data_IF_740445962840
#
_entry.id   IF_740445962840
#
_cell.length_a   1.000
_cell.length_b   1.000
_cell.length_c   1.000
_cell.angle_alpha   90.00
_cell.angle_beta   90.00
_cell.angle_gamma   90.00
#
_symmetry.space_group_name_H-M   'P 1'
#
loop_
_entity.id
_entity.type
_entity.pdbx_description
1 polymer ?
#
# COMPACT_ATOMS: atom_id res chain seq x y z
N UNK A 1 12.34 -1.67 0.01
CA UNK A 1 10.41 -1.34 0.22
C UNK A 1 10.30 -1.24 1.42
N UNK A 2 10.98 -2.46 2.08
CA UNK A 2 10.47 -2.40 3.37
C UNK A 2 10.48 -1.62 4.17
N UNK A 3 11.67 -0.71 4.22
CA UNK A 3 11.93 0.48 5.26
C UNK A 3 10.98 1.62 4.62
N UNK A 4 10.88 1.80 3.10
CA UNK A 4 10.06 2.40 3.04
C UNK A 4 8.66 2.56 3.01
N UNK A 5 8.15 1.25 3.22
CA UNK A 5 6.49 1.06 3.86
C UNK A 5 6.38 1.11 5.54
N UNK A 6 7.59 0.63 6.24
CA UNK A 6 7.82 0.97 7.53
C UNK A 6 7.38 2.51 7.90
N UNK A 7 8.24 3.47 7.37
CA UNK A 7 8.28 4.98 7.28
C UNK A 7 7.05 5.30 7.19
N UNK A 8 6.33 5.05 6.05
CA UNK A 8 5.41 5.10 5.76
C UNK A 8 3.77 5.03 6.19
N UNK A 9 4.25 3.80 7.10
CA UNK A 9 3.04 3.70 7.63
C UNK A 9 2.45 4.39 8.61
N UNK A 10 1.01 4.66 9.08
CA UNK A 10 0.46 5.34 9.73
C UNK A 10 -0.84 4.61 10.68
N UNK A 11 -0.57 3.97 11.38
CA UNK A 11 -1.26 3.38 12.37
C UNK A 11 -2.93 3.90 12.37
N UNK A 12 -2.78 5.29 12.95
CA UNK A 12 -4.09 6.36 12.62
C UNK A 12 -4.53 6.10 11.55
N UNK A 13 -4.33 6.20 10.34
CA UNK A 13 -4.93 5.90 9.10
C UNK A 13 -5.12 4.63 8.91
N UNK A 14 -4.90 3.12 9.68
CA UNK A 14 -5.02 2.33 9.05
C UNK A 14 -6.26 1.71 9.98
N UNK A 15 -6.88 2.07 11.16
CA UNK A 15 -8.40 1.64 11.59
C UNK A 15 -8.11 0.62 12.04
N UNK A 16 -9.07 -0.11 11.50
CA UNK A 16 -9.36 -1.63 11.85
C UNK A 16 -9.35 -2.07 10.81
N UNK A 17 -8.61 -1.52 9.63
CA UNK A 17 -7.81 -2.31 8.78
C UNK A 17 -7.17 -3.95 9.17
N UNK A 18 -7.21 -5.10 8.72
CA UNK A 18 -6.97 -6.31 8.96
C UNK A 18 -7.12 -6.78 7.02
N UNK A 19 -5.79 -6.74 7.02
CA UNK A 19 -5.57 -7.67 5.68
C UNK A 19 -4.08 -7.92 5.29
N UNK A 20 -3.81 -8.99 4.52
CA UNK A 20 -2.57 -9.60 4.31
C UNK A 20 -2.29 -9.16 2.67
N UNK A 21 -1.67 -8.51 2.57
CA UNK A 21 -1.42 -7.77 1.11
C UNK A 21 -0.07 -8.18 0.79
N UNK A 22 -0.03 -8.17 -0.76
CA UNK A 22 1.59 -8.31 -1.72
C UNK A 22 1.41 -6.95 -2.73
N UNK A 23 2.66 -6.56 -2.68
CA UNK A 23 2.67 -5.51 -3.17
C UNK A 23 3.36 -6.05 -5.03
N UNK A 24 3.49 -5.96 -5.97
CA UNK A 24 3.99 -6.81 -6.95
C UNK A 24 4.62 -5.33 -7.96
N UNK A 25 5.71 -5.46 -8.42
CA UNK A 25 6.38 -4.70 -9.34
C UNK A 25 7.26 -5.28 -10.39
N UNK A 26 7.70 -4.81 -11.49
CA UNK A 26 8.74 -5.73 -12.73
C UNK A 26 9.60 -6.74 -12.41
N UNK A 27 10.08 -6.28 -11.18
CA UNK A 27 11.26 -7.15 -10.76
C UNK A 27 11.82 -7.09 -9.41
N UNK A 28 10.18 -7.15 -8.56
CA UNK A 28 10.27 -7.40 -7.44
C UNK A 28 8.95 -7.58 -6.35
N UNK A 29 8.88 -7.99 -5.54
CA UNK A 29 7.63 -8.20 -4.28
C UNK A 29 7.79 -8.00 -3.24
N UNK A 30 6.70 -7.42 -2.07
CA UNK A 30 6.94 -7.51 -0.84
C UNK A 30 5.56 -7.80 -0.17
N UNK A 31 5.50 -9.29 0.37
CA UNK A 31 4.57 -9.48 1.42
C UNK A 31 4.34 -8.61 2.52
N UNK A 32 2.99 -7.98 3.05
CA UNK A 32 2.96 -7.95 4.67
C UNK A 32 1.47 -7.94 4.92
N UNK A 33 1.04 -7.60 6.62
CA UNK A 33 0.13 -7.37 7.28
C UNK A 33 -0.16 -6.55 7.73
N UNK A 34 -1.24 -6.24 7.68
CA UNK A 34 -1.89 -4.84 8.81
C UNK A 34 -2.81 -5.14 9.70
N UNK A 35 -2.64 -5.71 10.82
CA UNK A 35 -3.42 -6.05 11.69
C UNK A 35 -3.39 -5.00 13.18
N UNK A 36 -4.20 -4.86 13.38
CA UNK A 36 -4.08 -3.74 15.38
C UNK A 36 -3.57 -2.44 15.15
N UNK A 37 -3.25 -2.22 13.78
CA UNK A 37 -2.66 -0.72 13.86
C UNK A 37 -1.48 -1.10 13.94
N UNK A 38 -1.24 -2.27 13.22
CA UNK A 38 0.47 -2.74 13.06
C UNK A 38 0.59 -3.04 11.93
N UNK A 39 2.23 -2.83 11.34
CA UNK A 39 2.18 -3.52 10.07
C UNK A 39 3.40 -4.25 10.51
N UNK A 40 3.20 -5.82 9.71
CA UNK A 40 4.47 -6.93 9.80
C UNK A 40 4.80 -7.91 8.62
N UNK A 41 5.66 -7.76 8.28
CA UNK A 41 5.93 -8.37 7.01
C UNK A 41 6.27 -9.82 7.15
N UNK A 42 5.75 -10.37 5.98
CA UNK A 42 5.33 -12.16 6.32
C UNK A 42 5.36 -12.69 5.00
N UNK A 43 6.36 -12.91 4.77
CA UNK A 43 7.03 -13.36 2.90
C UNK A 43 5.86 -14.60 2.48
N UNK A 44 5.56 -15.88 3.88
CA UNK A 44 4.99 -16.49 3.42
C UNK A 44 3.23 -16.90 3.21
N UNK A 45 2.49 -15.59 3.82
CA UNK A 45 1.50 -15.51 4.36
C UNK A 45 0.60 -15.70 2.77
N UNK A 46 -0.63 -15.95 2.51
CA UNK A 46 -1.73 -16.00 1.25
C UNK A 46 -1.88 -14.50 1.51
N UNK A 47 -1.71 -13.83 0.73
CA UNK A 47 -2.16 -12.75 0.08
C UNK A 47 -3.66 -12.46 -0.10
N UNK A 48 -4.23 -11.77 0.60
CA UNK A 48 -5.70 -11.54 0.49
C UNK A 48 -6.01 -10.51 -0.44
N UNK A 49 -5.02 -9.74 -0.89
CA UNK A 49 -5.11 -8.55 -1.65
C UNK A 49 -3.68 -8.44 -2.33
N UNK A 50 -3.54 -8.35 -3.65
CA UNK A 50 -2.55 -7.73 -4.40
C UNK A 50 -2.56 -6.65 -5.33
N UNK A 51 -1.42 -6.14 -4.94
CA UNK A 51 -1.65 -4.67 -6.12
C UNK A 51 -0.41 -4.68 -6.83
N UNK A 52 -0.73 -4.64 -7.94
CA UNK A 52 0.19 -4.71 -8.71
C UNK A 52 0.74 -2.85 -8.87
N UNK A 53 2.44 -2.71 -9.09
CA UNK A 53 2.47 -1.60 -9.96
C UNK A 53 3.33 -1.79 -11.01
N UNK A 54 3.69 -0.60 -11.77
CA UNK A 54 5.04 -0.65 -13.00
C UNK A 54 5.62 -0.95 -12.78
N UNK A 55 6.78 -0.15 -11.40
CA UNK A 55 7.76 -0.70 -11.44
C UNK A 55 8.03 -0.15 -9.53
N UNK A 56 9.17 -0.35 -9.10
CA UNK A 56 9.58 -0.05 -7.68
C UNK A 56 9.28 1.88 -7.29
N UNK A 57 9.64 2.74 -8.57
CA UNK A 57 9.46 4.23 -8.26
C UNK A 57 7.98 4.98 -8.68
N UNK A 58 7.43 4.02 -9.21
CA UNK A 58 5.73 4.12 -9.55
C UNK A 58 5.39 3.85 -8.01
N UNK A 59 5.36 2.45 -7.25
CA UNK A 59 4.84 2.46 -6.54
C UNK A 59 5.28 3.22 -5.37
N UNK A 60 5.83 3.79 -4.85
CA UNK A 60 6.99 4.59 -4.08
C UNK A 60 5.95 6.22 -4.10
N UNK A 61 5.64 6.45 -5.41
CA UNK A 61 5.21 7.66 -6.19
C UNK A 61 3.81 7.26 -5.32
N UNK A 62 2.84 6.47 -5.83
CA UNK A 62 1.63 6.43 -5.31
C UNK A 62 1.50 5.80 -3.98
N UNK A 63 2.49 5.34 -3.01
CA UNK A 63 2.37 5.57 -1.68
C UNK A 63 2.37 5.82 -0.99
N UNK A 64 3.77 7.50 -1.65
CA UNK A 64 3.64 8.40 -0.66
C UNK A 64 2.82 9.43 -1.13
N UNK A 65 1.92 9.41 -2.01
CA UNK A 65 1.03 10.48 -2.22
C UNK A 65 1.25 11.33 -3.24
N UNK A 66 2.26 11.23 -3.79
CA UNK A 66 2.56 12.20 -4.83
C UNK A 66 2.00 12.03 -6.16
N UNK A 67 1.07 10.93 -6.21
CA UNK A 67 0.67 10.46 -7.63
C UNK A 67 -0.72 9.68 -6.66
N UNK A 68 -2.10 10.25 -7.19
CA UNK A 68 -3.12 9.76 -7.01
C UNK A 68 -3.38 8.72 -7.17
N UNK A 69 -3.47 7.67 -6.24
CA UNK A 69 -3.91 6.14 -6.76
C UNK A 69 -5.12 6.13 -7.45
N UNK A 70 -6.05 6.60 -7.08
CA UNK A 70 -7.24 6.49 -7.37
C UNK A 70 -7.21 6.97 -9.17
N UNK A 71 -6.67 7.97 -9.32
CA UNK A 71 -6.34 8.17 -11.12
C UNK A 71 -5.06 7.55 -11.50
N UNK A 72 -4.54 6.88 -10.81
CA UNK A 72 -3.55 6.02 -11.23
C UNK A 72 -4.48 4.43 -11.45
N UNK A 73 -5.41 3.94 -10.75
CA UNK A 73 -6.54 2.95 -11.30
C UNK A 73 -7.01 3.44 -12.57
N UNK A 74 -7.57 4.56 -12.56
CA UNK A 74 -8.49 4.98 -13.66
C UNK A 74 -7.98 4.31 -14.80
N UNK A 75 -6.19 5.04 -15.09
CA UNK A 75 -5.70 4.69 -16.27
C UNK A 75 -4.77 3.48 -16.33
N UNK A 76 -5.35 2.48 -15.23
CA UNK A 76 -4.17 1.21 -15.95
C UNK A 76 -3.46 1.38 -15.16
N UNK A 77 -2.47 2.08 -14.30
CA UNK A 77 -1.32 2.11 -13.72
C UNK A 77 -1.27 1.76 -12.75
N UNK A 78 -2.29 1.26 -12.01
CA UNK A 78 -2.22 0.47 -11.01
C UNK A 78 -3.79 -0.57 -10.77
N UNK A 79 -3.18 -1.72 -10.75
CA UNK A 79 -3.74 -2.81 -10.64
C UNK A 79 -3.98 -3.55 -9.40
N UNK A 80 -5.15 -4.28 -8.73
CA UNK A 80 -5.16 -4.81 -7.93
C UNK A 80 -6.02 -5.87 -8.47
N UNK A 81 -5.50 -7.01 -7.45
CA UNK A 81 -6.49 -8.21 -7.65
C UNK A 81 -7.24 -8.63 -5.78
N UNK A 82 -8.28 -8.70 -5.89
CA UNK A 82 -9.02 -8.75 -3.78
C UNK A 82 -10.19 -7.35 -4.38
N UNK A 83 -10.27 -7.17 -3.04
CA UNK A 83 -11.12 -6.06 -2.64
C UNK A 83 -10.55 -4.78 -2.72
N UNK A 84 -11.48 -3.70 -3.58
CA UNK A 84 -11.10 -2.79 -3.89
C UNK A 84 -11.06 -1.68 -3.24
N UNK A 85 -12.16 -1.67 -2.52
CA UNK A 85 -12.17 -0.87 -1.02
C UNK A 85 -11.10 -1.43 -0.24
N UNK A 86 -10.37 -2.36 -0.14
CA UNK A 86 -9.01 -2.55 0.67
C UNK A 86 -7.88 -2.35 0.37
N UNK A 87 -7.86 -1.97 -1.30
CA UNK A 87 -6.66 -1.27 -1.72
C UNK A 87 -6.51 -0.08 -1.22
N UNK A 88 -7.45 0.76 -1.67
CA UNK A 88 -7.24 2.49 -0.99
C UNK A 88 -7.03 2.73 0.50
N UNK A 89 -7.93 1.65 1.30
CA UNK A 89 -7.73 1.12 2.48
C UNK A 89 -5.93 1.19 2.91
N UNK A 90 -5.67 0.46 2.06
CA UNK A 90 -3.93 0.27 2.38
C UNK A 90 -3.29 1.52 1.88
N UNK A 91 -3.86 1.61 0.57
CA UNK A 91 -2.83 2.88 0.18
C UNK A 91 -2.97 4.15 1.33
N UNK A 92 -4.03 4.31 1.96
CA UNK A 92 -3.98 5.15 2.56
C UNK A 92 -3.46 5.18 4.10
N UNK A 93 -3.65 3.73 4.66
CA UNK A 93 -2.33 3.36 5.67
C UNK A 93 -1.28 3.55 5.47
N UNK A 94 -1.22 3.91 4.08
CA UNK A 94 0.67 3.87 4.01
C UNK A 94 0.91 5.45 3.36
N UNK A 95 0.26 5.95 3.38
CA UNK A 95 0.39 7.33 2.76
C UNK A 95 1.46 8.21 3.65
N UNK A 96 1.37 7.65 4.41
CA UNK A 96 2.18 8.43 5.60
C UNK A 96 1.72 9.52 6.12
N UNK A 97 2.46 10.41 7.37
CA UNK A 97 2.12 11.18 8.33
C UNK A 97 2.77 12.70 7.84
N UNK A 98 2.72 12.99 6.54
CA UNK A 98 3.25 14.08 5.43
C UNK A 98 2.02 14.93 5.03
N UNK A 99 1.20 14.51 4.86
CA UNK A 99 -0.30 14.78 4.41
C UNK A 99 -0.83 15.84 5.67
N UNK A 100 -0.56 15.77 6.89
CA UNK A 100 -1.05 16.46 8.19
C UNK A 100 -0.57 17.88 7.87
N UNK A 101 0.65 18.08 6.89
CA UNK A 101 1.26 19.34 6.28
C UNK A 101 -0.15 19.89 5.53
N UNK A 102 -0.82 19.84 5.35
CA UNK A 102 -1.76 20.46 4.63
C UNK A 102 -2.42 20.94 5.07
N UNK A 103 -2.83 21.02 6.62
CA UNK A 103 -3.12 21.48 7.22
C UNK A 103 -3.27 22.57 8.24
#
# INVERSE_FOLDING_TARGET
>A
MRSFLENQFCSEKSGELDARVRMQWADGQICFQIQDGAISFAEDSDPELTIYFKDSEDAKGLISGKRDPVHAFMNGNLRANGHLIWVFQTMAALSGKTDTAAT
#
